data_IF_649496253083
#
_entry.id   IF_649496253083
#
_cell.length_a   1.000
_cell.length_b   1.000
_cell.length_c   1.000
_cell.angle_alpha   90.00
_cell.angle_beta   90.00
_cell.angle_gamma   90.00
#
_symmetry.space_group_name_H-M   'P 1'
#
loop_
_entity.id
_entity.type
_entity.pdbx_description
1 polymer ?
#
# COMPACT_ATOMS: atom_id res chain seq x y z
N UNK A 1 102.10 -24.34 1.93
CA UNK A 1 100.97 -25.07 2.47
C UNK A 1 100.35 -25.55 4.23
N UNK A 2 99.73 -23.66 4.62
CA UNK A 2 99.21 -23.79 5.76
C UNK A 2 98.04 -22.87 5.82
N UNK A 3 97.40 -22.40 4.60
CA UNK A 3 96.37 -21.51 4.12
C UNK A 3 95.23 -22.43 3.65
N UNK A 4 94.80 -23.70 3.23
CA UNK A 4 93.57 -24.61 2.48
C UNK A 4 93.51 -25.21 4.01
N UNK A 5 94.30 -25.88 5.41
CA UNK A 5 93.36 -25.89 6.41
C UNK A 5 92.68 -25.68 7.16
N UNK A 6 92.29 -24.49 7.23
CA UNK A 6 91.08 -23.57 7.51
C UNK A 6 89.93 -23.10 7.31
N UNK A 7 89.61 -23.88 5.47
CA UNK A 7 88.77 -23.29 5.09
C UNK A 7 87.74 -24.50 5.83
N UNK A 8 86.86 -23.75 6.46
CA UNK A 8 85.34 -24.64 6.79
C UNK A 8 84.99 -25.63 6.07
N UNK A 9 84.55 -25.00 4.53
CA UNK A 9 84.24 -26.02 3.77
C UNK A 9 85.04 -27.23 3.74
N UNK A 10 86.03 -27.51 4.34
CA UNK A 10 86.55 -29.14 4.26
C UNK A 10 86.51 -29.96 5.60
N UNK A 11 86.44 -29.04 6.92
CA UNK A 11 85.74 -29.89 8.09
C UNK A 11 84.35 -30.53 8.14
N UNK A 12 83.87 -29.98 7.75
CA UNK A 12 82.02 -30.43 7.28
C UNK A 12 81.51 -30.51 5.83
N UNK A 13 81.96 -30.93 5.13
CA UNK A 13 81.50 -31.58 3.77
C UNK A 13 79.81 -31.37 3.77
N UNK A 14 79.22 -32.02 4.53
CA UNK A 14 77.69 -31.83 4.42
C UNK A 14 76.91 -30.17 4.08
N UNK A 15 77.65 -29.58 4.98
CA UNK A 15 77.00 -28.19 4.71
C UNK A 15 76.95 -28.02 3.32
N UNK A 16 77.79 -28.63 2.27
CA UNK A 16 77.39 -28.02 1.17
C UNK A 16 75.98 -27.99 0.70
N UNK A 17 75.75 -29.40 1.50
CA UNK A 17 74.14 -29.55 0.73
C UNK A 17 72.96 -29.45 1.62
N UNK A 18 73.59 -28.93 2.85
CA UNK A 18 72.16 -27.99 3.63
C UNK A 18 71.26 -26.79 2.87
N UNK A 19 72.18 -26.42 2.24
CA UNK A 19 71.64 -24.65 1.65
C UNK A 19 70.53 -25.36 0.57
N UNK A 20 70.98 -26.20 -0.01
CA UNK A 20 70.04 -27.12 -1.47
C UNK A 20 68.91 -27.96 -0.37
N UNK A 21 69.27 -27.86 0.42
CA UNK A 21 68.20 -29.00 1.07
C UNK A 21 66.85 -28.06 2.08
N UNK A 22 67.66 -27.13 2.23
CA UNK A 22 67.00 -25.98 2.81
C UNK A 22 66.13 -25.29 2.16
N UNK A 23 66.59 -25.29 0.31
CA UNK A 23 66.14 -24.77 -1.02
C UNK A 23 64.65 -25.36 -1.03
N UNK A 24 65.30 -26.60 -1.33
CA UNK A 24 63.97 -27.60 -1.30
C UNK A 24 63.12 -27.77 -0.96
N UNK A 25 63.28 -27.54 0.30
CA UNK A 25 61.67 -27.43 1.29
C UNK A 25 60.82 -26.11 1.32
N UNK A 26 61.98 -24.63 1.25
CA UNK A 26 61.47 -23.34 1.10
C UNK A 26 60.91 -23.74 -0.60
N UNK A 27 60.99 -24.42 -1.60
CA UNK A 27 60.17 -24.98 -2.79
C UNK A 27 58.79 -25.19 -2.56
N UNK A 28 59.21 -26.44 -1.66
CA UNK A 28 58.03 -27.54 -1.49
C UNK A 28 57.16 -26.98 -0.52
N UNK A 29 57.49 -26.00 0.81
CA UNK A 29 56.19 -25.06 1.49
C UNK A 29 55.43 -24.00 0.13
N UNK A 30 56.12 -23.39 -0.59
CA UNK A 30 55.80 -22.46 -1.80
C UNK A 30 54.42 -22.94 -2.44
N UNK A 31 54.88 -24.17 -2.70
CA UNK A 31 54.40 -24.96 -3.92
C UNK A 31 52.92 -25.80 -3.67
N UNK A 32 52.66 -25.99 -2.05
CA UNK A 32 52.33 -26.74 -1.20
C UNK A 32 51.38 -25.35 -1.00
N UNK A 33 51.79 -24.01 -0.34
CA UNK A 33 50.66 -22.95 0.41
C UNK A 33 50.18 -22.36 -1.53
N UNK A 34 50.92 -22.19 -2.73
CA UNK A 34 50.13 -21.73 -3.95
C UNK A 34 49.10 -22.37 -4.47
N UNK A 35 49.52 -23.54 -4.09
CA UNK A 35 48.23 -24.92 -4.49
C UNK A 35 47.03 -24.46 -3.81
N UNK A 36 47.00 -24.74 -2.56
CA UNK A 36 46.23 -24.39 -1.67
C UNK A 36 45.65 -22.98 -1.89
N UNK A 37 46.15 -22.25 -2.06
CA UNK A 37 45.78 -20.87 -1.97
C UNK A 37 44.91 -20.75 -3.97
N UNK A 38 45.55 -21.45 -4.43
CA UNK A 38 44.95 -21.39 -5.84
C UNK A 38 43.37 -22.12 -5.70
N UNK A 39 43.69 -23.44 -4.94
CA UNK A 39 42.33 -23.88 -4.93
C UNK A 39 41.07 -23.38 -4.20
N UNK A 40 41.71 -22.56 -3.26
CA UNK A 40 40.64 -21.73 -2.58
C UNK A 40 40.24 -20.76 -3.09
N UNK A 41 40.73 -19.63 -4.32
CA UNK A 41 40.06 -18.98 -4.85
C UNK A 41 39.46 -19.59 -5.89
N UNK A 42 39.94 -20.25 -6.57
CA UNK A 42 38.88 -21.26 -7.41
C UNK A 42 37.63 -21.27 -6.97
N UNK A 43 37.70 -21.89 -5.85
CA UNK A 43 36.29 -22.44 -5.39
C UNK A 43 35.28 -21.14 -4.91
N UNK A 44 35.85 -20.42 -4.48
CA UNK A 44 35.34 -18.53 -4.02
C UNK A 44 34.90 -18.21 -5.29
N UNK A 45 35.48 -18.53 -5.95
CA UNK A 45 35.31 -17.45 -7.52
C UNK A 45 34.24 -18.82 -8.27
N UNK A 46 34.03 -19.55 -8.31
CA UNK A 46 32.86 -20.24 -8.77
C UNK A 46 31.48 -20.27 -7.99
N UNK A 47 31.58 -20.30 -6.53
CA UNK A 47 30.51 -19.93 -5.35
C UNK A 47 30.01 -18.84 -5.80
N UNK A 48 30.90 -17.48 -6.10
CA UNK A 48 30.26 -16.79 -6.61
C UNK A 48 29.43 -16.41 -7.69
N UNK A 49 30.05 -16.82 -8.58
CA UNK A 49 29.59 -17.15 -10.17
C UNK A 49 28.41 -17.52 -10.50
N UNK A 50 28.35 -19.16 -9.60
CA UNK A 50 26.95 -19.87 -8.93
C UNK A 50 25.75 -19.08 -8.23
N UNK A 51 26.16 -17.80 -7.05
CA UNK A 51 25.11 -17.03 -6.37
C UNK A 51 24.95 -15.96 -7.57
N UNK A 52 25.70 -15.59 -8.24
CA UNK A 52 25.23 -14.64 -9.26
C UNK A 52 23.99 -15.06 -10.64
N UNK A 53 24.25 -16.34 -10.75
CA UNK A 53 23.61 -17.86 -11.75
C UNK A 53 22.31 -17.40 -11.45
N UNK A 54 22.13 -17.73 -9.93
CA UNK A 54 20.60 -18.02 -8.87
C UNK A 54 20.07 -16.56 -8.82
N UNK A 55 20.99 -15.48 -8.53
CA UNK A 55 20.15 -14.22 -8.10
C UNK A 55 19.62 -13.47 -9.75
N UNK A 56 20.41 -14.07 -11.04
CA UNK A 56 19.71 -13.75 -12.42
C UNK A 56 18.85 -14.71 -12.99
N UNK A 57 18.59 -15.74 -12.24
CA UNK A 57 17.54 -17.05 -12.25
C UNK A 57 16.20 -16.47 -12.81
N UNK A 58 15.51 -15.99 -13.65
CA UNK A 58 14.29 -15.78 -14.20
C UNK A 58 12.99 -15.96 -13.32
N UNK A 59 13.64 -17.60 -12.94
CA UNK A 59 12.27 -17.96 -11.87
C UNK A 59 12.07 -17.40 -10.62
N UNK A 60 13.48 -17.08 -9.99
CA UNK A 60 12.91 -16.56 -8.97
C UNK A 60 12.30 -14.92 -8.77
N UNK A 61 12.17 -14.50 -10.10
CA UNK A 61 11.87 -13.30 -10.27
C UNK A 61 10.21 -13.14 -10.57
N UNK A 62 9.82 -14.53 -12.04
CA UNK A 62 8.35 -14.71 -11.85
C UNK A 62 7.66 -14.88 -10.71
N UNK A 63 8.36 -16.08 -10.13
CA UNK A 63 7.86 -16.27 -8.70
C UNK A 63 7.42 -15.24 -7.80
N UNK A 64 8.26 -14.24 -7.58
CA UNK A 64 7.96 -12.69 -6.76
C UNK A 64 7.11 -12.15 -7.20
N UNK A 65 7.06 -12.16 -8.82
CA UNK A 65 5.92 -11.06 -9.51
C UNK A 65 4.40 -11.80 -9.22
N UNK A 66 4.68 -13.10 -9.15
CA UNK A 66 3.05 -13.87 -9.20
C UNK A 66 2.21 -13.80 -7.86
N UNK A 67 3.63 -14.18 -7.10
CA UNK A 67 2.95 -13.63 -5.33
C UNK A 67 3.15 -11.96 -5.19
N UNK A 68 3.24 -11.19 -5.90
CA UNK A 68 2.92 -10.09 -5.62
C UNK A 68 2.09 -9.83 -6.71
N UNK A 69 1.17 -10.31 -7.44
CA UNK A 69 0.19 -10.22 -8.07
C UNK A 69 -1.07 -10.75 -7.14
N UNK A 70 -0.70 -12.29 -6.55
CA UNK A 70 -1.94 -12.16 -5.66
C UNK A 70 -1.92 -11.96 -4.46
N UNK A 71 -0.94 -10.92 -3.81
CA UNK A 71 -1.08 -9.96 -2.61
C UNK A 71 -2.34 -8.74 -3.44
N UNK A 72 -1.70 -8.08 -4.51
CA UNK A 72 -2.71 -7.10 -5.02
C UNK A 72 -3.63 -7.17 -5.57
N UNK A 73 -3.91 -7.94 -5.73
CA UNK A 73 -5.82 -8.59 -6.36
C UNK A 73 -6.79 -8.90 -5.22
N UNK A 74 -5.84 -9.39 -4.41
CA UNK A 74 -6.21 -9.85 -2.40
C UNK A 74 -7.25 -8.40 -2.07
N UNK A 75 -6.29 -7.60 -2.23
CA UNK A 75 -5.84 -5.86 -1.60
C UNK A 75 -6.81 -5.30 -2.63
N UNK A 76 -7.46 -5.12 -3.74
CA UNK A 76 -7.87 -4.85 -4.47
C UNK A 76 -9.16 -5.30 -4.43
N UNK A 77 -9.72 -6.50 -4.28
CA UNK A 77 -10.58 -7.27 -3.89
C UNK A 77 -10.97 -6.62 -2.63
N UNK A 78 -10.70 -6.38 -1.31
CA UNK A 78 -10.60 -5.86 0.18
C UNK A 78 -11.61 -4.06 -0.25
N UNK A 79 -10.56 -3.54 -0.76
CA UNK A 79 -10.50 -2.07 -0.84
C UNK A 79 -12.07 -2.05 -1.87
N UNK A 80 -12.02 -2.64 -2.75
CA UNK A 80 -13.75 -2.24 -4.03
C UNK A 80 -14.74 -2.77 -3.00
N UNK A 81 -14.47 -3.79 -2.23
CA UNK A 81 -15.97 -4.31 -0.89
C UNK A 81 -16.37 -2.82 -0.56
N UNK A 82 -14.99 -2.81 0.47
CA UNK A 82 -15.59 -1.57 1.45
C UNK A 82 -15.97 -0.25 0.53
N UNK A 83 -15.01 0.34 -0.80
CA UNK A 83 -15.54 1.19 -1.26
C UNK A 83 -17.31 1.25 -1.82
N UNK A 84 -17.19 0.09 -2.17
CA UNK A 84 -18.75 -0.36 -2.60
C UNK A 84 -19.74 -0.16 -1.53
N UNK A 85 -19.45 -0.69 -0.79
CA UNK A 85 -20.24 -0.49 0.55
C UNK A 85 -21.06 0.54 0.92
N UNK A 86 -19.73 1.46 0.77
CA UNK A 86 -19.86 2.90 1.23
C UNK A 86 -20.37 3.85 0.37
N UNK A 87 -20.18 3.77 -0.53
CA UNK A 87 -20.94 4.34 -1.79
C UNK A 87 -22.49 3.42 -2.02
N UNK A 88 -22.92 2.67 -1.66
CA UNK A 88 -24.20 2.18 -1.44
C UNK A 88 -25.35 2.28 -0.30
N UNK A 89 -24.04 2.79 1.06
CA UNK A 89 -24.69 3.45 2.03
C UNK A 89 -24.94 5.23 1.41
N UNK A 90 -23.71 5.46 1.41
CA UNK A 90 -24.15 7.44 0.46
C UNK A 90 -25.54 7.44 -0.04
N UNK A 91 -25.71 6.56 -1.27
CA UNK A 91 -26.73 6.64 -2.15
C UNK A 91 -28.34 6.04 -1.48
N UNK A 92 -28.15 5.70 -0.59
CA UNK A 92 -29.51 5.18 0.36
C UNK A 92 -29.48 6.62 1.17
N UNK A 93 -28.48 6.88 2.03
CA UNK A 93 -28.84 7.85 3.14
C UNK A 93 -28.93 9.52 1.57
N UNK A 94 -28.58 9.64 0.41
CA UNK A 94 -29.11 10.64 -0.20
C UNK A 94 -30.57 10.82 -0.91
N UNK A 95 -30.81 9.33 -1.15
CA UNK A 95 -32.19 8.88 -1.70
C UNK A 95 -32.82 8.88 -0.41
N UNK A 96 -32.93 8.64 0.98
CA UNK A 96 -34.32 8.90 1.83
C UNK A 96 -33.74 10.52 2.29
N UNK A 97 -32.98 11.62 2.12
CA UNK A 97 -33.16 12.45 2.26
C UNK A 97 -33.22 13.35 1.55
N UNK A 98 -33.72 13.14 -0.23
CA UNK A 98 -34.04 13.31 -1.47
C UNK A 98 -35.60 13.23 -1.08
N UNK A 99 -35.96 11.71 -0.77
CA UNK A 99 -37.72 11.35 -0.21
C UNK A 99 -38.39 11.96 0.94
N UNK A 100 -37.06 13.06 2.10
CA UNK A 100 -37.56 13.60 2.99
C UNK A 100 -37.90 15.15 2.57
N UNK A 101 -37.05 15.58 1.72
CA UNK A 101 -37.40 16.89 1.27
C UNK A 101 -38.87 17.12 0.26
N UNK A 102 -39.24 15.75 -0.26
CA UNK A 102 -40.19 15.71 -0.83
C UNK A 102 -41.43 16.23 -0.05
N UNK A 103 -41.66 17.21 -0.26
CA UNK A 103 -43.24 17.94 0.46
C UNK A 103 -44.56 17.11 0.33
N UNK A 104 -44.22 16.16 -0.51
CA UNK A 104 -45.30 15.41 -1.04
C UNK A 104 -45.70 14.32 0.27
N UNK A 105 -44.83 14.09 1.32
CA UNK A 105 -44.96 13.27 2.31
C UNK A 105 -45.62 13.74 3.49
N UNK A 106 -45.24 15.06 3.44
CA UNK A 106 -45.98 16.24 4.78
C UNK A 106 -47.56 15.88 3.95
N UNK A 107 -47.71 16.37 3.12
CA UNK A 107 -49.34 16.05 3.01
C UNK A 107 -49.96 14.92 2.74
N UNK A 108 -49.62 13.78 2.15
CA UNK A 108 -49.43 12.13 2.42
C UNK A 108 -49.66 11.19 3.88
N UNK A 109 -48.90 12.60 5.17
CA UNK A 109 -49.54 12.34 6.22
C UNK A 109 -50.46 13.04 6.85
N UNK A 110 -51.22 13.41 6.34
CA UNK A 110 -52.66 14.11 6.38
C UNK A 110 -52.45 15.40 6.80
N UNK A 111 -51.11 16.23 6.93
CA UNK A 111 -51.04 17.56 6.77
C UNK A 111 -51.02 18.48 5.64
N UNK A 112 -51.72 19.60 5.88
CA UNK A 112 -51.83 20.44 4.48
C UNK A 112 -51.00 21.04 4.33
N UNK A 113 -50.36 21.61 3.10
CA UNK A 113 -49.45 22.88 2.93
C UNK A 113 -49.92 24.12 2.60
N UNK A 114 -49.79 25.30 3.55
CA UNK A 114 -50.36 26.45 2.97
C UNK A 114 -49.34 27.03 1.77
N UNK A 115 -50.26 27.40 0.92
CA UNK A 115 -49.24 28.24 -0.22
C UNK A 115 -50.15 29.80 -0.32
N UNK A 116 -48.97 30.82 -0.19
CA UNK A 116 -49.85 32.44 -0.70
C UNK A 116 -49.12 32.47 -2.18
N UNK A 117 -49.86 32.10 -3.21
CA UNK A 117 -48.97 32.54 -4.24
C UNK A 117 -48.22 31.14 -5.04
N UNK A 118 -47.11 31.18 -4.82
CA UNK A 118 -46.12 30.28 -5.04
C UNK A 118 -44.89 29.95 -4.09
N UNK A 119 -45.36 30.67 -2.63
CA UNK A 119 -44.62 30.44 -1.41
C UNK A 119 -45.04 29.57 -0.36
N UNK A 120 -44.76 28.99 0.56
CA UNK A 120 -44.85 27.68 1.35
C UNK A 120 -45.03 28.94 2.79
N UNK A 121 -46.04 29.36 3.25
CA UNK A 121 -46.36 30.11 4.47
C UNK A 121 -46.11 29.40 5.51
N UNK A 122 -44.65 29.67 6.79
CA UNK A 122 -44.10 28.61 7.31
C UNK A 122 -44.57 29.45 8.92
N UNK A 123 -44.75 30.98 8.87
CA UNK A 123 -45.16 32.24 10.02
C UNK A 123 -46.39 32.11 9.74
N UNK A 124 -47.37 32.79 10.72
CA UNK A 124 -48.63 33.15 11.55
C UNK A 124 -48.67 34.69 10.64
N UNK A 125 -47.37 35.54 10.93
CA UNK A 125 -47.00 36.46 10.93
C UNK A 125 -47.10 37.24 9.55
N UNK A 126 -46.91 36.39 8.68
CA UNK A 126 -46.50 36.18 6.87
C UNK A 126 -48.28 36.40 6.11
N UNK A 127 -49.06 36.59 6.97
CA UNK A 127 -51.06 36.37 6.49
C UNK A 127 -51.90 37.46 7.36
N UNK A 128 -52.35 37.75 5.98
CA UNK A 128 -53.36 39.27 6.86
C UNK A 128 -54.77 39.07 6.32
N UNK A 129 -55.39 39.22 6.99
CA UNK A 129 -57.04 39.03 7.09
C UNK A 129 -57.20 39.93 5.67
N UNK A 130 -58.48 39.02 4.45
CA UNK A 130 -58.57 39.03 3.15
C UNK A 130 -57.42 38.16 2.07
N UNK A 131 -56.37 38.27 2.96
CA UNK A 131 -55.51 37.12 1.86
C UNK A 131 -56.16 35.99 1.36
N UNK A 132 -55.83 35.60 0.26
CA UNK A 132 -56.20 34.53 -0.90
C UNK A 132 -54.66 33.28 -0.60
N UNK A 133 -54.91 32.35 0.21
CA UNK A 133 -54.09 31.04 0.24
C UNK A 133 -54.14 29.45 -0.58
N UNK A 134 -53.92 28.95 -0.63
CA UNK A 134 -54.32 28.20 -1.39
C UNK A 134 -53.57 26.61 -0.45
N UNK A 135 -54.64 25.45 0.34
CA UNK A 135 -53.99 24.35 0.69
C UNK A 135 -53.76 23.53 0.04
N UNK A 136 -52.57 22.85 -0.04
CA UNK A 136 -52.14 21.71 -1.01
C UNK A 136 -52.54 20.49 0.53
N UNK A 137 -53.52 19.43 -0.11
CA UNK A 137 -53.71 18.51 0.25
C UNK A 137 -53.33 17.20 -0.12
N UNK A 138 -54.06 15.94 0.24
CA UNK A 138 -53.47 14.58 -0.42
C UNK A 138 -53.92 14.47 -1.93
N UNK A 139 -55.67 14.80 -1.49
CA UNK A 139 -56.27 14.50 -2.55
C UNK A 139 -56.87 15.53 -3.80
N UNK A 140 -56.25 16.83 -3.27
CA UNK A 140 -56.57 18.11 -4.26
C UNK A 140 -56.07 19.03 -3.76
N UNK A 141 -56.72 20.62 -4.28
CA UNK A 141 -55.65 21.98 -3.72
C UNK A 141 -57.22 22.69 -3.59
N UNK A 142 -57.44 23.31 -1.98
CA UNK A 142 -58.11 24.13 -1.94
C UNK A 142 -58.06 25.56 -1.78
N UNK A 143 -59.13 26.52 -2.75
CA UNK A 143 -58.78 28.20 -2.15
C UNK A 143 -59.91 28.01 -0.81
N UNK A 144 -58.90 29.16 0.23
CA UNK A 144 -59.53 29.48 0.83
C UNK A 144 -59.35 30.82 1.03
N UNK A 145 -59.70 32.01 1.60
CA UNK A 145 -59.70 33.43 2.54
C UNK A 145 -59.74 33.46 3.64
N UNK A 146 -58.41 34.22 4.24
CA UNK A 146 -58.23 34.02 5.48
C UNK A 146 -59.42 35.64 6.26
N UNK A 147 -59.95 35.01 7.22
CA UNK A 147 -61.14 35.44 8.05
C UNK A 147 -60.19 36.66 9.26
N UNK A 148 -59.50 35.32 9.83
CA UNK A 148 -58.86 36.20 10.91
C UNK A 148 -58.00 35.82 11.23
N UNK A 149 -56.78 36.57 11.96
CA UNK A 149 -55.46 35.75 12.15
C UNK A 149 -55.16 36.36 13.39
N UNK A 150 -55.18 35.08 14.48
CA UNK A 150 -54.85 35.17 16.11
C UNK A 150 -53.27 34.67 16.31
N UNK A 151 -52.41 35.34 16.50
CA UNK A 151 -51.17 34.74 16.98
C UNK A 151 -51.36 34.46 18.48
N UNK A 152 -50.75 33.88 19.13
CA UNK A 152 -50.43 33.09 20.38
C UNK A 152 -49.00 33.21 20.83
N UNK A 153 -48.81 34.44 21.73
CA UNK A 153 -47.66 34.17 22.40
C UNK A 153 -47.76 32.99 23.04
N UNK A 154 -46.32 32.37 22.80
CA UNK A 154 -45.45 31.19 23.28
C UNK A 154 -44.51 32.05 24.81
#
# INVERSE_FOLDING_TARGET
MKKCSQSVIFRQPERLYDGYLQRLDQLQLRLKQSLRTRISDNKQLVQARTHQLVQLSPITKIQRSQDRLGQLDKLLRSQMALVYDAKVAEVKRLSEALLMLDTSRIVARGYAIVKKEESVVDSVESLKKKDQVTLLMRDGQVELEVKDVKTKEI
#
